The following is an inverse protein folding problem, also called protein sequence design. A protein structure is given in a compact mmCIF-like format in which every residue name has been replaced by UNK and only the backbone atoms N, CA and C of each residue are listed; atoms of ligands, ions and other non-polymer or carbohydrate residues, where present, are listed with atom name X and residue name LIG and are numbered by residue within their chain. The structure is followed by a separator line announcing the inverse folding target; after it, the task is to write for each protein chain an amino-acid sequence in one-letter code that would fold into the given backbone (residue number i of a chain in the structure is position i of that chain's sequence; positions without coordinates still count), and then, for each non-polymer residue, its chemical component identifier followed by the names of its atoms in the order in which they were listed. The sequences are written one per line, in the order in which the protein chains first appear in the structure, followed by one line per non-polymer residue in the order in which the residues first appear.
data_IF_129049941130
#
_entry.id   IF_129049941130
#
_cell.length_a   1.000
_cell.length_b   1.000
_cell.length_c   1.000
_cell.angle_alpha   90.00
_cell.angle_beta   90.00
_cell.angle_gamma   90.00
#
_symmetry.space_group_name_H-M   'P 1'
#
loop_
_entity.id
_entity.type
_entity.pdbx_description
1 polymer ?
#
# COMPACT_ATOMS: atom_id res chain seq x y z
N UNK A 1 -0.55 5.61 0.66
CA UNK A 1 0.62 5.52 0.61
C UNK A 1 0.75 6.82 -0.23
N UNK A 2 0.67 7.72 -1.48
CA UNK A 2 0.19 8.80 -1.78
C UNK A 2 0.47 9.97 -1.25
N UNK A 3 -0.27 9.74 -0.22
CA UNK A 3 -0.61 11.07 1.40
C UNK A 3 0.77 10.92 1.89
N UNK A 4 1.27 9.82 1.97
CA UNK A 4 2.65 10.21 3.43
C UNK A 4 3.78 10.15 2.77
N UNK A 5 3.60 9.92 1.27
CA UNK A 5 4.69 10.18 0.48
C UNK A 5 5.01 11.66 0.11
N UNK A 6 3.65 12.32 -0.20
CA UNK A 6 3.15 13.76 0.14
C UNK A 6 4.24 14.78 1.07
N UNK A 7 3.42 13.90 2.44
CA UNK A 7 3.62 14.66 3.67
C UNK A 7 5.18 14.38 4.31
N UNK A 8 5.68 13.51 3.59
CA UNK A 8 7.07 13.13 4.53
C UNK A 8 7.92 14.02 3.36
N UNK A 9 7.74 14.67 2.19
CA UNK A 9 8.61 15.56 1.47
C UNK A 9 8.04 16.57 1.32
N UNK A 10 7.16 16.82 2.18
CA UNK A 10 7.11 18.45 2.93
C UNK A 10 7.54 18.85 4.27
N UNK A 11 8.31 17.85 5.09
CA UNK A 11 8.86 17.49 6.58
C UNK A 11 10.57 17.99 5.97
N UNK A 12 10.97 17.07 5.49
CA UNK A 12 12.44 17.01 4.67
C UNK A 12 12.76 16.28 3.32
N UNK A 13 13.78 16.66 2.42
CA UNK A 13 14.01 16.26 1.89
C UNK A 13 14.49 14.82 2.10
N UNK A 14 15.55 14.44 3.25
CA UNK A 14 15.73 13.30 3.27
C UNK A 14 14.81 12.17 4.16
N UNK A 15 13.65 12.71 4.49
CA UNK A 15 12.81 11.81 4.92
C UNK A 15 11.67 11.47 3.60
N UNK A 16 11.82 12.57 2.71
CA UNK A 16 10.77 12.39 1.41
C UNK A 16 11.18 11.36 0.64
N UNK A 17 12.60 11.54 0.39
CA UNK A 17 13.24 10.41 -0.35
C UNK A 17 12.91 8.69 0.15
N UNK A 18 13.28 8.57 1.57
CA UNK A 18 13.39 7.21 2.42
C UNK A 18 11.66 6.83 2.16
N UNK A 19 11.03 7.64 2.74
CA UNK A 19 9.52 7.26 2.48
C UNK A 19 8.76 6.97 1.09
N UNK A 20 9.29 7.66 0.17
CA UNK A 20 9.43 7.69 -1.59
C UNK A 20 9.76 6.00 -2.14
N UNK A 21 10.89 5.80 -0.92
CA UNK A 21 11.72 4.75 -2.27
C UNK A 21 11.07 3.68 -1.57
N UNK A 22 10.88 3.55 -0.02
CA UNK A 22 10.07 2.27 0.63
C UNK A 22 9.05 2.18 0.01
N UNK A 23 7.74 3.19 -0.01
CA UNK A 23 6.68 2.88 -0.68
C UNK A 23 6.79 2.51 -2.26
N UNK A 24 7.49 3.30 -3.00
CA UNK A 24 7.66 2.43 -4.60
C UNK A 24 8.39 1.31 -4.47
N UNK A 25 9.38 0.82 -3.79
CA UNK A 25 9.46 -1.03 -3.61
C UNK A 25 8.31 -1.46 -3.12
N UNK A 26 7.20 -1.43 -2.19
CA UNK A 26 5.95 -1.92 -1.48
C UNK A 26 5.13 -2.00 -2.52
N UNK A 27 4.93 -1.47 -3.61
CA UNK A 27 4.04 -1.08 -4.50
C UNK A 27 4.22 -2.36 -5.36
N UNK A 28 5.43 -3.10 -5.79
CA UNK A 28 5.52 -4.15 -6.50
C UNK A 28 4.76 -5.23 -6.15
N UNK A 29 4.77 -5.35 -4.59
CA UNK A 29 4.10 -6.66 -4.32
C UNK A 29 2.48 -6.33 -4.08
N UNK A 30 2.37 -5.53 -3.92
CA UNK A 30 0.99 -4.21 -4.05
C UNK A 30 0.15 -4.89 -5.48
N UNK A 31 0.85 -4.54 -6.48
CA UNK A 31 0.33 -4.43 -7.58
C UNK A 31 0.38 -6.32 -8.01
N UNK A 32 1.52 -6.99 -7.57
CA UNK A 32 0.84 -8.09 -7.69
C UNK A 32 -0.26 -9.10 -6.75
N UNK A 33 -0.50 -8.20 -5.72
CA UNK A 33 -2.01 -8.94 -4.66
C UNK A 33 -2.83 -8.45 -5.27
N UNK A 34 -3.17 -7.10 -6.30
CA UNK A 34 -4.50 -6.82 -6.98
C UNK A 34 -4.27 -7.61 -7.98
N UNK A 35 -3.31 -7.38 -9.23
CA UNK A 35 -3.26 -8.33 -10.20
C UNK A 35 -3.54 -9.97 -10.58
N UNK A 36 -2.98 -10.62 -9.55
CA UNK A 36 -3.01 -11.97 -9.49
C UNK A 36 -4.33 -12.64 -9.39
N UNK A 37 -5.09 -11.94 -8.20
CA UNK A 37 -6.64 -12.03 -8.25
C UNK A 37 -7.80 -11.94 -9.37
N UNK A 38 -6.99 -10.53 -9.67
CA UNK A 38 -7.99 -10.25 -10.96
C UNK A 38 -7.54 -10.76 -12.31
N UNK A 39 -6.40 -11.89 -12.58
CA UNK A 39 -6.19 -12.72 -13.18
C UNK A 39 -6.59 -13.99 -13.05
N UNK A 40 -6.92 -14.69 -11.75
CA UNK A 40 -7.53 -15.87 -11.24
C UNK A 40 -9.24 -15.49 -11.64
N UNK A 41 -9.80 -14.55 -11.75
CA UNK A 41 -11.06 -14.53 -12.02
C UNK A 41 -11.24 -14.24 -13.43
N UNK A 42 -9.99 -13.95 -13.85
CA UNK A 42 -10.53 -13.60 -15.60
C UNK A 42 -9.23 -14.30 -16.32
N UNK A 43 -9.17 -15.39 -16.57
CA UNK A 43 -8.08 -15.74 -17.06
C UNK A 43 -7.71 -15.40 -18.47
N UNK A 44 -8.91 -15.30 -19.32
CA UNK A 44 -8.74 -14.63 -20.90
C UNK A 44 -7.91 -13.26 -20.45
N UNK A 45 -8.38 -12.19 -19.63
CA UNK A 45 -7.51 -10.48 -20.20
C UNK A 45 -7.01 -10.89 -18.84
N UNK A 46 -5.48 -11.02 -19.49
CA UNK A 46 -4.63 -10.98 -18.64
C UNK A 46 -3.86 -8.79 -18.68
N UNK A 47 -4.31 -8.32 -19.85
CA UNK A 47 -4.72 -6.86 -20.33
C UNK A 47 -4.89 -6.31 -19.29
N UNK A 48 -6.65 -6.91 -18.82
CA UNK A 48 -7.40 -6.13 -18.26
C UNK A 48 -6.97 -6.56 -17.07
N UNK A 49 -6.51 -7.42 -16.33
CA UNK A 49 -5.95 -7.55 -14.74
C UNK A 49 -4.72 -6.57 -14.79
N UNK A 50 -3.58 -6.28 -15.72
CA UNK A 50 -2.83 -5.82 -15.33
C UNK A 50 -3.70 -4.37 -15.67
N UNK A 51 -4.42 -3.42 -16.84
CA UNK A 51 -4.52 -2.29 -16.46
C UNK A 51 -5.36 -1.95 -15.06
N UNK A 52 -6.33 -2.69 -14.54
CA UNK A 52 -6.98 -2.93 -13.68
C UNK A 52 -5.69 -2.35 -11.82
N UNK A 53 -5.06 -3.35 -12.05
CA UNK A 53 -3.40 -2.75 -11.33
C UNK A 53 -2.93 -1.70 -11.40
N UNK A 54 -2.46 -1.21 -12.72
CA UNK A 54 -1.80 -0.12 -12.73
C UNK A 54 -2.89 1.14 -12.72
N UNK A 55 -4.05 0.95 -12.66
CA UNK A 55 -5.20 1.75 -12.26
C UNK A 55 -5.27 2.50 -10.83
N UNK A 56 -5.11 1.08 -10.29
CA UNK A 56 -5.32 0.79 -8.41
C UNK A 56 -4.47 1.35 -8.22
N UNK A 57 -2.43 1.77 -9.14
CA UNK A 57 -1.07 2.63 -8.21
C UNK A 57 -1.44 3.95 -8.86
N UNK A 58 -2.87 4.52 -9.96
CA UNK A 58 -2.81 6.03 -9.98
C UNK A 58 -4.19 6.59 -8.51
N UNK A 59 -4.40 5.85 -7.33
CA UNK A 59 -4.86 6.01 -6.28
C UNK A 59 -3.34 7.09 -5.50
N UNK A 60 -2.62 6.51 -5.65
CA UNK A 60 -1.09 7.15 -4.98
C UNK A 60 -0.79 8.73 -5.46
N UNK A 61 -0.50 8.84 -6.73
CA UNK A 61 -0.49 10.06 -7.19
C UNK A 61 -1.45 11.17 -6.86
N UNK A 62 -2.74 10.65 -6.96
CA UNK A 62 -4.21 11.27 -6.53
C UNK A 62 -4.00 11.57 -5.04
N UNK A 63 -3.75 10.82 -4.12
CA UNK A 63 -3.34 10.85 -2.65
C UNK A 63 -2.44 11.52 -2.28
N UNK A 64 -1.28 11.93 -3.54
CA UNK A 64 -0.15 12.83 -3.28
C UNK A 64 -0.88 14.25 -3.82
N UNK A 65 -1.26 14.13 -4.54
CA UNK A 65 -1.86 15.66 -5.19
C UNK A 65 -2.86 16.03 -4.40
N UNK A 66 -3.84 15.11 -3.45
CA UNK A 66 -4.98 15.57 -2.74
C UNK A 66 -4.34 16.43 -1.72
N UNK A 67 -3.26 15.84 -0.92
CA UNK A 67 -2.04 16.18 -0.21
C UNK A 67 -1.70 17.53 0.06
N UNK A 68 -0.94 17.53 -1.29
CA UNK A 68 -0.20 18.46 -1.48
C UNK A 68 -0.92 20.60 -1.68
N UNK A 69 -2.40 19.48 -2.60
CA UNK A 69 -3.65 20.86 -2.22
C UNK A 69 -4.05 21.28 -1.00
N UNK A 70 -4.34 20.17 -0.58
CA UNK A 70 -5.11 20.04 1.23
C UNK A 70 -4.06 20.56 2.30
N UNK A 71 -2.92 20.62 2.27
CA UNK A 71 -2.42 21.04 3.22
C UNK A 71 -1.63 22.71 3.42
N UNK A 72 -1.50 22.58 1.64
CA UNK A 72 -1.26 24.27 1.79
C UNK A 72 -2.05 25.23 1.73
N UNK A 73 -3.51 24.23 1.57
CA UNK A 73 -4.83 25.65 2.00
C UNK A 73 -4.92 25.34 3.71
N UNK A 74 -4.44 24.53 4.15
CA UNK A 74 -4.48 23.87 5.65
C UNK A 74 -3.75 24.71 6.25
N UNK A 75 -2.62 25.29 6.36
CA UNK A 75 -2.01 25.89 6.88
C UNK A 75 -2.49 26.50 8.00
N UNK A 76 -3.35 27.12 7.78
CA UNK A 76 -3.71 27.77 9.23
C UNK A 76 -4.90 27.88 10.19
N UNK A 77 -5.27 26.51 9.93
CA UNK A 77 -6.72 26.43 11.23
C UNK A 77 -7.05 24.76 11.57
N UNK A 78 -6.50 23.88 11.49
CA UNK A 78 -7.10 22.54 12.04
C UNK A 78 -6.58 21.73 12.21
N UNK A 79 -6.81 21.45 13.55
CA UNK A 79 -6.07 19.43 13.98
C UNK A 79 -6.09 18.72 13.20
N UNK A 80 -7.02 18.70 12.55
CA UNK A 80 -7.42 17.80 11.80
C UNK A 80 -6.44 17.14 10.65
N UNK A 81 -5.74 17.81 10.29
CA UNK A 81 -4.81 18.08 8.94
C UNK A 81 -3.33 18.24 9.13
N UNK A 82 -3.11 17.91 10.47
CA UNK A 82 -1.15 17.55 11.16
C UNK A 82 -1.20 16.04 10.41
N UNK A 83 0.00 16.29 10.06
CA UNK A 83 0.80 15.35 9.76
C UNK A 83 0.57 14.09 10.16
N UNK A 84 0.34 13.65 11.78
CA UNK A 84 0.52 12.76 12.17
C UNK A 84 -0.77 12.26 12.47
N UNK A 85 -2.32 12.78 12.44
CA UNK A 85 -3.46 12.36 12.32
C UNK A 85 -3.52 11.83 11.07
N UNK A 86 -2.93 12.69 9.65
CA UNK A 86 -3.46 11.82 8.46
C UNK A 86 -2.19 10.52 8.47
N UNK A 87 -1.38 10.46 8.86
CA UNK A 87 -0.82 9.02 8.95
C UNK A 87 -1.53 8.12 9.39
N UNK A 88 -1.43 8.36 10.66
CA UNK A 88 -2.66 7.67 11.43
C UNK A 88 -3.48 7.15 11.13
N UNK A 89 -4.22 8.19 10.36
CA UNK A 89 -5.86 7.71 9.47
C UNK A 89 -5.22 6.63 8.03
N UNK A 90 -4.41 6.71 7.33
CA UNK A 90 -3.86 5.79 6.79
C UNK A 90 -3.52 4.61 6.96
N UNK A 91 -2.85 4.50 8.12
CA UNK A 91 -2.04 3.22 8.74
C UNK A 91 -3.55 2.06 9.22
N UNK A 92 -4.38 3.27 9.94
CA UNK A 92 -5.53 2.72 10.36
C UNK A 92 -6.66 1.83 9.23
N UNK A 93 -6.64 2.35 8.01
CA UNK A 93 -6.90 2.05 7.21
C UNK A 93 -6.45 0.99 6.15
N UNK A 94 -5.22 0.43 5.97
CA UNK A 94 -4.52 -0.32 5.63
C UNK A 94 -4.42 -1.87 6.94
N UNK A 95 -4.33 -1.50 7.88
CA UNK A 95 -4.75 -2.58 8.96
C UNK A 95 -5.90 -3.12 8.77
N UNK A 96 -7.20 -2.36 8.56
CA UNK A 96 -8.82 -2.73 8.30
C UNK A 96 -8.15 -3.47 7.02
N UNK A 97 -8.08 -3.20 6.43
CA UNK A 97 -7.83 -3.75 4.54
C UNK A 97 -7.00 -4.90 4.89
N UNK A 98 -5.85 -5.09 5.65
CA UNK A 98 -5.22 -6.42 6.26
C UNK A 98 -6.08 -7.44 6.81
N UNK A 99 -7.01 -6.80 7.84
CA UNK A 99 -7.11 -8.33 8.86
C UNK A 99 -8.52 -8.48 8.45
N UNK A 100 -9.57 -7.31 7.44
CA UNK A 100 -10.69 -7.69 7.57
C UNK A 100 -11.04 -8.24 6.15
N UNK A 101 -10.02 -8.07 4.73
CA UNK A 101 -10.08 -8.22 3.95
C UNK A 101 -8.89 -9.70 3.72
N UNK A 102 -7.84 -9.12 3.55
CA UNK A 102 -6.42 -9.91 2.55
C UNK A 102 -6.50 -11.06 3.62
N UNK A 103 -6.27 -11.02 5.28
CA UNK A 103 -6.30 -12.22 5.51
C UNK A 103 -7.35 -13.41 5.56
N UNK A 104 -8.13 -12.94 5.79
CA UNK A 104 -9.84 -13.70 6.05
C UNK A 104 -9.70 -14.52 4.48
N UNK A 105 -9.73 -13.77 2.94
CA UNK A 105 -9.56 -13.96 1.59
C UNK A 105 -8.80 -15.26 1.98
N UNK A 106 -7.07 -14.77 2.14
CA UNK A 106 -6.05 -15.70 1.67
C UNK A 106 -6.28 -17.25 2.69
N UNK A 107 -6.81 -16.85 4.19
CA UNK A 107 -7.10 -17.94 5.07
C UNK A 107 -8.53 -19.39 3.91
N UNK A 108 -9.00 -18.69 3.68
CA UNK A 108 -10.48 -19.24 2.67
C UNK A 108 -10.07 -19.58 1.68
N UNK A 109 -8.72 -18.93 0.17
CA UNK A 109 -7.97 -19.80 -0.91
C UNK A 109 -7.24 -20.94 0.72
N UNK A 110 -6.79 -20.66 1.27
CA UNK A 110 -5.40 -22.05 1.33
C UNK A 110 -6.49 -23.23 2.21
N UNK A 111 -7.60 -22.74 2.65
CA UNK A 111 -8.55 -24.26 3.09
C UNK A 111 -8.87 -24.53 1.44
N UNK A 112 -9.01 -24.06 1.00
CA UNK A 112 -9.54 -24.64 -0.54
C UNK A 112 -8.30 -25.70 -1.13
N UNK A 113 -7.39 -25.18 -1.01
CA UNK A 113 -5.48 -25.58 -1.25
C UNK A 113 -5.32 -26.80 -0.87
N UNK A 114 -4.50 -27.22 -1.81
CA UNK A 114 -4.23 -29.12 -1.83
C UNK A 114 -2.43 -28.69 -1.00
N UNK A 115 -2.00 -27.78 -0.53
CA UNK A 115 -0.81 -27.00 0.18
C UNK A 115 -1.55 -25.36 1.14
N UNK A 116 -2.16 -26.20 1.90
CA UNK A 116 -2.48 -24.76 3.34
C UNK A 116 -1.09 -24.36 3.87
N UNK A 117 -0.30 -25.31 4.09
CA UNK A 117 1.12 -24.60 4.73
C UNK A 117 1.59 -23.29 3.92
N UNK A 118 1.32 -23.32 2.75
CA UNK A 118 2.24 -22.53 2.41
C UNK A 118 1.27 -21.17 2.16
N UNK A 119 0.05 -20.39 3.04
CA UNK A 119 -0.12 -19.66 3.17
C UNK A 119 0.67 -18.58 4.38
N UNK A 120 0.84 -19.46 5.78
CA UNK A 120 1.54 -18.50 6.72
C UNK A 120 3.23 -18.64 6.07
N UNK A 121 3.65 -19.52 4.63
CA UNK A 121 4.92 -19.09 4.45
C UNK A 121 4.76 -17.72 3.43
N UNK A 122 3.62 -17.10 2.58
CA UNK A 122 3.29 -16.37 1.89
C UNK A 122 3.71 -14.97 3.32
N UNK A 123 2.96 -15.15 4.28
CA UNK A 123 2.77 -14.14 5.23
C UNK A 123 4.65 -13.74 5.81
N UNK A 124 5.17 -14.70 6.11
CA UNK A 124 6.25 -14.57 6.74
C UNK A 124 7.05 -14.03 5.72
N UNK A 125 7.11 -14.10 4.80
CA UNK A 125 7.75 -13.77 3.91
C UNK A 125 7.37 -12.20 2.92
N UNK A 126 6.22 -12.32 3.23
CA UNK A 126 5.76 -10.80 2.76
C UNK A 126 6.74 -9.89 3.56
N UNK A 127 5.93 -10.04 5.04
CA UNK A 127 6.98 -9.14 6.48
C UNK A 127 8.50 -9.44 6.55
N UNK A 128 8.92 -10.39 6.06
CA UNK A 128 10.67 -10.53 5.87
C UNK A 128 11.06 -9.07 4.70
N UNK A 129 10.47 -9.68 3.44
CA UNK A 129 10.35 -8.75 2.41
C UNK A 129 10.79 -6.94 2.84
N UNK A 130 9.36 -6.53 3.25
CA UNK A 130 8.81 -5.30 3.63
C UNK A 130 10.24 -4.85 5.05
N UNK A 131 10.37 -5.46 5.91
CA UNK A 131 11.52 -5.53 7.05
C UNK A 131 12.73 -5.21 6.72
N UNK A 132 13.10 -6.35 6.14
CA UNK A 132 14.72 -6.24 5.12
C UNK A 132 14.56 -4.75 3.93
N UNK A 133 13.79 -4.48 3.50
CA UNK A 133 13.47 -3.26 2.59
C UNK A 133 13.61 -2.55 3.41
N UNK A 134 13.10 -2.08 4.34
CA UNK A 134 12.86 -0.85 5.46
C UNK A 134 14.34 -0.58 5.81
N UNK A 135 15.12 -1.71 6.56
CA UNK A 135 16.14 -1.77 7.28
C UNK A 135 17.36 -1.16 6.09
N UNK A 136 17.08 -1.47 4.90
CA UNK A 136 17.79 -1.15 3.93
C UNK A 136 18.15 0.47 3.20
N UNK A 137 16.69 1.02 4.11
CA UNK A 137 16.45 2.62 3.42
C UNK A 137 16.67 3.37 4.47
N UNK A 138 16.92 2.96 5.98
CA UNK A 138 17.09 3.90 6.94
C UNK A 138 18.02 4.14 7.58
#
# INVERSE_FOLDING_TARGET
EGFAVAASALESDRLGLAVTTGIMIHNIPEGIAIAVPCLAARPDRPLLSFALASASGMAEPLGAALTLFVLKEAEHSSLLFRMENILASVAGIMVAVAVNELLPEGTHQASQSDKPWTFPLGLICGVAIMVFTELLLQ
#
